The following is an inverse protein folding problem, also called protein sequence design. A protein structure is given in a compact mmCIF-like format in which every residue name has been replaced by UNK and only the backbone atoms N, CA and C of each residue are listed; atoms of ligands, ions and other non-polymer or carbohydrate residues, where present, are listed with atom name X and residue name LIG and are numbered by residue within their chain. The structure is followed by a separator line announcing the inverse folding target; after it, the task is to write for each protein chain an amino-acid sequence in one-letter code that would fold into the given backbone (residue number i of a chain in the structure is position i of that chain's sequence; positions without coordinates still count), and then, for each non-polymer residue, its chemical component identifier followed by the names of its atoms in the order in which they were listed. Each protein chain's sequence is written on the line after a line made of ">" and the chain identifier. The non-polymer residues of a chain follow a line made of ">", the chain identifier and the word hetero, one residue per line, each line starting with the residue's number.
data_IF_777848755792
#
_entry.id   IF_777848755792
#
_cell.length_a   1.000
_cell.length_b   1.000
_cell.length_c   1.000
_cell.angle_alpha   90.00
_cell.angle_beta   90.00
_cell.angle_gamma   90.00
#
_symmetry.space_group_name_H-M   'P 1'
#
loop_
_entity.id
_entity.type
_entity.pdbx_description
1 polymer ?
#
# COMPACT_ATOMS: atom_id res chain seq x y z
N UNK A 1 26.39 -2.36 43.59
CA UNK A 1 25.87 -1.55 44.30
C UNK A 1 25.04 -0.26 43.32
N UNK A 2 23.90 -0.46 42.91
CA UNK A 2 23.08 0.03 41.72
C UNK A 2 21.82 0.15 42.03
N UNK A 3 21.41 0.92 43.32
CA UNK A 3 20.26 0.52 43.80
C UNK A 3 19.41 2.01 45.08
N UNK A 4 20.06 2.91 45.04
CA UNK A 4 20.35 3.95 45.79
C UNK A 4 19.58 5.49 45.32
N UNK A 5 19.52 5.62 44.50
CA UNK A 5 19.42 7.01 43.66
C UNK A 5 18.17 7.49 42.53
N UNK A 6 16.63 6.82 42.77
CA UNK A 6 15.78 6.86 41.98
C UNK A 6 14.59 7.96 43.71
N UNK A 7 15.35 9.04 43.18
CA UNK A 7 14.62 10.24 43.61
C UNK A 7 15.23 11.63 43.27
N UNK A 8 13.90 12.49 42.64
CA UNK A 8 13.92 14.25 42.51
C UNK A 8 14.02 14.06 40.75
N UNK A 9 13.04 13.96 40.13
CA UNK A 9 12.96 14.50 39.00
C UNK A 9 11.91 15.65 39.13
N UNK A 10 12.37 17.09 39.76
CA UNK A 10 11.42 18.04 39.91
C UNK A 10 11.83 18.85 38.14
N UNK A 11 10.69 18.65 37.56
CA UNK A 11 10.71 18.82 36.28
C UNK A 11 10.09 20.57 36.66
N UNK A 12 10.06 21.35 37.15
CA UNK A 12 9.32 22.68 37.00
C UNK A 12 10.58 23.63 37.61
N UNK A 13 11.36 23.86 36.93
CA UNK A 13 12.28 25.38 37.02
C UNK A 13 12.27 25.90 35.74
N UNK A 14 11.17 26.22 35.09
CA UNK A 14 11.11 27.57 33.89
C UNK A 14 10.30 28.60 34.55
N UNK A 15 10.16 29.63 35.13
CA UNK A 15 9.94 31.02 35.24
C UNK A 15 9.42 31.10 34.18
N UNK A 16 7.51 31.38 35.06
CA UNK A 16 6.58 31.90 34.46
C UNK A 16 6.67 33.50 33.25
N UNK A 17 7.35 33.04 32.64
CA UNK A 17 7.44 34.61 31.67
C UNK A 17 6.46 34.32 30.59
N UNK A 18 5.48 34.38 30.34
CA UNK A 18 4.38 33.19 29.37
C UNK A 18 4.25 35.22 28.37
N UNK A 19 5.21 35.04 27.38
CA UNK A 19 4.90 35.26 26.53
C UNK A 19 3.77 35.55 25.97
N UNK A 20 3.13 36.37 25.23
CA UNK A 20 2.05 36.44 24.43
C UNK A 20 2.31 35.48 23.02
N UNK A 21 1.69 34.28 22.52
CA UNK A 21 1.98 33.43 22.06
C UNK A 21 1.94 34.00 20.08
N UNK A 22 2.96 34.55 19.59
CA UNK A 22 2.99 35.15 18.14
C UNK A 22 2.85 34.45 17.48
N UNK A 23 1.08 33.97 16.97
CA UNK A 23 1.11 32.79 16.44
C UNK A 23 0.68 33.83 14.46
N UNK A 24 1.33 33.66 13.79
CA UNK A 24 1.19 33.21 12.49
C UNK A 24 -0.05 32.78 11.77
N UNK A 25 -0.82 32.90 11.19
CA UNK A 25 -1.93 32.54 10.44
C UNK A 25 -1.46 31.99 9.48
N UNK A 26 -1.47 30.41 9.53
CA UNK A 26 -1.45 29.38 8.41
C UNK A 26 -2.82 29.53 7.38
N UNK A 27 -1.94 30.12 6.21
CA UNK A 27 -2.32 30.12 4.77
C UNK A 27 -3.10 28.67 4.56
N UNK A 28 -4.75 28.91 4.66
CA UNK A 28 -5.52 27.54 4.47
C UNK A 28 -5.05 27.21 2.64
N UNK A 29 -5.38 26.20 2.56
CA UNK A 29 -5.19 25.68 1.38
C UNK A 29 -6.38 25.95 0.41
N UNK A 30 -6.17 25.94 -0.93
CA UNK A 30 -7.63 26.50 -1.19
C UNK A 30 -8.87 25.64 -1.49
N UNK A 31 -7.92 24.07 -1.19
CA UNK A 31 -9.02 23.00 -0.89
C UNK A 31 -9.22 22.77 0.33
N UNK A 32 -9.25 23.37 1.67
CA UNK A 32 -9.16 22.68 3.26
C UNK A 32 -10.53 23.39 3.24
N UNK A 33 -11.81 21.99 3.29
CA UNK A 33 -12.79 22.48 3.91
C UNK A 33 -13.03 23.39 4.84
N UNK A 34 -13.86 24.44 4.56
CA UNK A 34 -14.42 25.50 6.24
C UNK A 34 -14.56 24.29 7.32
N UNK A 35 -14.19 24.59 8.47
CA UNK A 35 -14.76 23.57 9.62
C UNK A 35 -16.59 24.35 9.80
N UNK A 36 -17.04 23.70 9.26
CA UNK A 36 -18.71 23.47 9.42
C UNK A 36 -18.87 22.98 10.82
N UNK A 37 -20.05 24.00 11.54
CA UNK A 37 -21.03 23.80 12.61
C UNK A 37 -21.71 23.00 12.63
N UNK A 38 -21.32 22.30 13.90
CA UNK A 38 -22.06 20.70 14.08
C UNK A 38 -23.77 20.68 14.22
N UNK A 39 -24.33 20.82 13.25
CA UNK A 39 -25.83 21.25 13.66
C UNK A 39 -26.46 20.53 11.89
N UNK A 40 -26.53 19.24 11.92
CA UNK A 40 -26.96 18.54 10.46
C UNK A 40 -26.49 16.52 10.92
N UNK A 41 -27.69 16.36 11.25
CA UNK A 41 -27.82 14.74 11.41
C UNK A 41 -27.02 13.89 10.35
N UNK A 42 -26.46 13.22 11.00
CA UNK A 42 -25.78 12.16 9.96
C UNK A 42 -26.79 11.06 9.43
N UNK A 43 -26.49 10.55 7.84
CA UNK A 43 -27.26 9.71 7.43
C UNK A 43 -27.02 8.14 8.34
N UNK A 44 -27.35 7.37 8.43
CA UNK A 44 -27.02 5.93 8.87
C UNK A 44 -26.02 5.85 7.82
N UNK A 45 -24.93 5.29 8.41
CA UNK A 45 -23.44 4.55 7.95
C UNK A 45 -24.02 3.10 6.95
N UNK A 46 -23.51 3.56 5.51
CA UNK A 46 -24.02 1.97 4.62
C UNK A 46 -23.57 0.94 5.11
N UNK A 47 -24.57 0.14 5.81
CA UNK A 47 -23.73 -1.49 6.25
C UNK A 47 -23.52 -1.90 5.14
N UNK A 48 -21.78 -2.25 5.05
CA UNK A 48 -21.40 -3.14 3.54
C UNK A 48 -21.72 -4.60 4.64
N UNK A 49 -22.61 -5.65 3.72
CA UNK A 49 -22.83 -6.91 4.07
C UNK A 49 -21.56 -7.65 3.45
N UNK A 50 -20.33 -8.06 4.14
CA UNK A 50 -19.24 -8.93 3.90
C UNK A 50 -19.72 -10.57 3.66
N UNK A 51 -20.50 -10.76 4.07
CA UNK A 51 -20.88 -12.28 4.34
C UNK A 51 -21.45 -12.54 2.45
N UNK A 52 -20.45 -13.70 1.93
CA UNK A 52 -20.81 -14.24 0.87
C UNK A 52 -21.53 -15.36 1.09
N UNK A 53 -23.09 -14.95 -0.19
CA UNK A 53 -23.86 -16.13 -0.17
C UNK A 53 -23.29 -17.95 -0.05
N UNK A 54 -23.92 -19.02 -0.11
CA UNK A 54 -23.59 -20.16 -0.34
C UNK A 54 -23.81 -19.81 -2.03
N UNK A 55 -24.19 -19.52 -2.56
CA UNK A 55 -24.11 -19.56 -4.10
C UNK A 55 -22.70 -19.33 -4.63
N UNK A 56 -22.13 -18.12 -4.42
CA UNK A 56 -20.87 -17.42 -4.12
C UNK A 56 -19.94 -18.48 -3.73
N UNK A 57 -19.87 -18.88 -2.62
CA UNK A 57 -18.77 -19.82 -2.46
C UNK A 57 -18.83 -20.91 -2.96
N UNK A 58 -19.73 -21.94 -3.49
CA UNK A 58 -20.18 -22.71 -4.52
C UNK A 58 -19.67 -22.43 -5.69
N UNK A 59 -19.84 -21.36 -6.81
CA UNK A 59 -19.23 -20.90 -8.00
C UNK A 59 -17.31 -20.66 -7.72
N UNK A 60 -17.49 -19.23 -6.76
CA UNK A 60 -16.02 -20.09 -6.60
C UNK A 60 -15.10 -21.39 -6.33
N UNK A 61 -15.89 -22.32 -5.33
CA UNK A 61 -15.24 -23.57 -5.49
C UNK A 61 -15.13 -24.55 -6.81
N UNK A 62 -16.27 -24.42 -7.43
CA UNK A 62 -16.18 -25.03 -9.41
C UNK A 62 -15.14 -24.50 -9.63
N UNK A 63 -14.96 -22.93 -9.46
CA UNK A 63 -14.07 -22.47 -10.43
C UNK A 63 -12.53 -23.22 -10.27
N UNK A 64 -12.43 -23.44 -8.51
CA UNK A 64 -11.05 -23.62 -7.96
C UNK A 64 -10.60 -24.93 -8.33
N UNK A 65 -11.73 -26.09 -8.50
CA UNK A 65 -11.26 -27.07 -9.11
C UNK A 65 -11.16 -27.42 -10.23
N UNK A 66 -11.57 -26.40 -11.51
CA UNK A 66 -11.27 -26.91 -12.42
C UNK A 66 -9.78 -26.54 -12.88
N UNK A 67 -8.97 -25.35 -12.05
CA UNK A 67 -7.51 -25.56 -12.10
C UNK A 67 -6.91 -26.44 -11.49
N UNK A 68 -7.16 -27.46 -10.73
CA UNK A 68 -6.72 -28.79 -10.26
C UNK A 68 -5.90 -30.03 -10.62
N UNK A 69 -6.57 -29.87 -11.91
CA UNK A 69 -5.72 -30.94 -12.81
C UNK A 69 -4.31 -31.00 -12.84
N UNK A 70 -3.80 -32.14 -12.49
CA UNK A 70 -2.04 -31.53 -12.11
C UNK A 70 -1.72 -32.11 -14.11
N UNK A 71 -1.40 -31.81 -14.43
CA UNK A 71 0.07 -32.16 -16.03
C UNK A 71 1.17 -32.18 -15.18
N UNK A 72 1.64 -33.44 -15.08
CA UNK A 72 2.66 -33.96 -14.98
C UNK A 72 4.30 -33.15 -15.01
N UNK A 73 4.95 -33.28 -13.84
CA UNK A 73 6.09 -32.53 -14.42
C UNK A 73 6.99 -33.61 -14.75
N UNK A 74 7.65 -34.11 -15.83
CA UNK A 74 8.64 -34.63 -16.06
C UNK A 74 10.25 -34.04 -15.71
N UNK A 75 10.81 -34.45 -15.05
CA UNK A 75 12.02 -33.95 -14.54
C UNK A 75 13.16 -32.81 -14.87
N UNK A 76 13.41 -31.99 -14.58
CA UNK A 76 14.45 -30.84 -15.03
C UNK A 76 15.91 -31.51 -15.11
N UNK A 77 16.40 -32.17 -15.74
CA UNK A 77 18.03 -32.49 -15.58
C UNK A 77 18.44 -30.93 -16.68
N UNK A 78 18.98 -29.98 -16.40
CA UNK A 78 19.53 -29.07 -17.03
C UNK A 78 19.99 -28.21 -18.20
N UNK A 79 20.10 -26.88 -18.54
CA UNK A 79 19.70 -26.14 -19.34
C UNK A 79 19.84 -25.98 -20.70
N UNK A 80 18.99 -26.09 -21.92
CA UNK A 80 18.90 -25.60 -22.91
C UNK A 80 17.90 -24.81 -23.53
N UNK A 81 17.74 -23.83 -23.48
CA UNK A 81 17.40 -22.47 -24.58
C UNK A 81 16.11 -22.93 -25.43
N UNK A 82 14.83 -23.48 -24.80
CA UNK A 82 14.11 -23.46 -25.48
C UNK A 82 12.98 -23.51 -24.50
N UNK A 83 11.97 -22.40 -24.38
CA UNK A 83 10.15 -23.25 -25.11
C UNK A 83 9.36 -22.19 -25.62
N UNK A 84 9.00 -22.43 -26.92
CA UNK A 84 7.34 -22.39 -26.68
C UNK A 84 6.63 -22.34 -26.58
N UNK A 85 5.51 -22.11 -27.53
CA UNK A 85 4.17 -21.00 -27.91
C UNK A 85 3.28 -20.72 -26.55
N UNK A 86 3.31 -19.34 -26.41
CA UNK A 86 2.44 -18.40 -24.87
C UNK A 86 1.44 -19.31 -25.12
N UNK A 87 1.06 -19.89 -24.48
CA UNK A 87 -0.18 -20.25 -24.28
C UNK A 87 -0.58 -19.35 -22.78
N UNK A 88 -0.96 -18.22 -22.90
CA UNK A 88 -0.84 -16.89 -22.60
C UNK A 88 -1.77 -17.12 -21.47
N UNK A 89 -1.69 -17.54 -20.25
CA UNK A 89 -3.05 -17.62 -19.14
C UNK A 89 -3.43 -16.02 -19.08
N UNK A 90 -4.69 -15.42 -18.87
CA UNK A 90 -4.88 -14.22 -18.50
C UNK A 90 -4.22 -13.46 -17.64
N UNK A 91 -4.00 -14.67 -16.11
CA UNK A 91 -3.25 -13.97 -15.03
C UNK A 91 -2.35 -13.33 -15.05
N UNK A 92 -1.46 -14.09 -16.02
CA UNK A 92 0.34 -13.77 -16.25
C UNK A 92 0.23 -12.46 -16.40
N UNK A 93 -0.66 -11.57 -17.18
CA UNK A 93 -0.08 -10.37 -17.89
C UNK A 93 -0.21 -9.72 -16.76
N UNK A 94 -0.56 -9.87 -15.37
CA UNK A 94 -0.55 -8.67 -14.45
C UNK A 94 -0.50 -9.17 -13.18
N UNK A 95 1.24 -9.77 -13.40
CA UNK A 95 1.86 -10.17 -12.47
C UNK A 95 3.25 -8.80 -12.39
N UNK A 96 3.53 -7.88 -11.13
CA UNK A 96 4.72 -7.67 -10.47
C UNK A 96 5.84 -8.32 -10.52
N UNK A 97 6.93 -8.35 -11.48
CA UNK A 97 8.50 -8.93 -11.01
C UNK A 97 9.75 -7.77 -11.15
N UNK A 98 10.46 -8.44 -10.23
CA UNK A 98 11.92 -7.63 -9.94
C UNK A 98 12.72 -8.59 -10.62
N UNK A 99 13.21 -7.61 -11.57
CA UNK A 99 14.36 -8.54 -12.09
C UNK A 99 15.58 -7.29 -12.81
N UNK A 100 16.94 -7.45 -12.46
CA UNK A 100 18.18 -6.72 -12.46
C UNK A 100 17.61 -5.74 -11.56
N UNK A 101 17.68 -5.10 -10.57
CA UNK A 101 16.78 -3.79 -10.08
C UNK A 101 15.57 -3.41 -10.83
N UNK A 102 14.96 -3.52 -11.52
CA UNK A 102 14.00 -3.36 -12.28
C UNK A 102 12.66 -3.92 -11.96
N UNK A 103 11.54 -2.83 -11.62
CA UNK A 103 10.16 -3.88 -11.40
C UNK A 103 9.78 -3.62 -12.70
N UNK A 104 8.78 -4.94 -13.00
CA UNK A 104 7.98 -5.12 -14.35
C UNK A 104 6.64 -5.33 -14.03
N UNK A 105 5.75 -4.68 -14.37
CA UNK A 105 4.48 -4.76 -14.24
C UNK A 105 3.74 -4.83 -15.87
N UNK A 106 2.77 -5.19 -16.19
CA UNK A 106 2.31 -4.93 -17.82
C UNK A 106 3.04 -4.67 -18.59
N UNK A 107 3.83 -5.48 -18.92
CA UNK A 107 4.72 -5.17 -20.01
C UNK A 107 5.52 -3.38 -19.52
N UNK A 108 5.56 -3.36 -18.84
CA UNK A 108 5.85 -1.80 -18.57
C UNK A 108 7.07 -2.18 -17.04
N UNK A 109 8.23 -1.71 -17.82
CA UNK A 109 9.23 -1.47 -16.45
C UNK A 109 9.39 -0.34 -16.11
N UNK A 110 10.25 0.06 -14.51
CA UNK A 110 10.14 1.03 -13.62
C UNK A 110 11.31 1.16 -12.90
N UNK A 111 11.80 2.07 -12.00
CA UNK A 111 12.65 1.84 -11.19
C UNK A 111 12.41 2.71 -9.72
N UNK A 112 11.93 1.72 -8.59
CA UNK A 112 12.18 2.14 -7.79
C UNK A 112 12.96 3.17 -7.13
N UNK A 113 12.87 4.26 -7.54
CA UNK A 113 13.81 5.73 -6.82
C UNK A 113 14.04 6.13 -5.34
N UNK A 114 12.57 5.62 -4.66
CA UNK A 114 12.92 5.85 -3.10
C UNK A 114 11.48 5.42 -2.59
N UNK A 115 11.71 4.62 -1.34
CA UNK A 115 10.43 4.03 -0.58
C UNK A 115 10.45 4.52 0.20
N UNK A 116 8.86 5.38 1.16
CA UNK A 116 8.39 6.43 1.85
C UNK A 116 7.36 5.20 2.79
N UNK A 117 6.74 5.92 3.77
CA UNK A 117 5.65 5.20 4.94
C UNK A 117 4.43 4.83 4.16
N UNK A 118 4.44 5.86 3.30
CA UNK A 118 2.87 6.02 2.61
C UNK A 118 2.84 5.67 1.54
N UNK A 119 3.97 6.07 0.76
CA UNK A 119 4.23 6.12 -0.77
C UNK A 119 5.59 5.45 -1.63
N UNK A 120 5.48 5.30 -2.65
CA UNK A 120 6.11 4.73 -3.49
C UNK A 120 7.08 5.94 -4.64
N UNK A 121 8.24 5.56 -4.70
CA UNK A 121 8.73 6.49 -5.78
C UNK A 121 9.19 6.24 -7.09
N UNK A 122 8.13 5.87 -8.23
CA UNK A 122 8.64 4.95 -9.46
C UNK A 122 9.33 5.81 -9.88
N UNK A 123 10.39 5.19 -10.77
CA UNK A 123 10.55 6.30 -12.24
C UNK A 123 10.80 4.84 -13.60
N UNK A 124 9.99 5.55 -14.43
CA UNK A 124 9.26 4.88 -15.44
C UNK A 124 10.42 4.87 -16.76
N UNK A 125 10.91 3.90 -16.84
CA UNK A 125 12.31 3.43 -18.06
C UNK A 125 12.03 4.20 -19.26
N UNK A 126 10.90 4.19 -20.11
CA UNK A 126 10.84 4.68 -21.06
C UNK A 126 10.40 6.07 -21.64
N UNK A 127 10.11 6.66 -20.11
CA UNK A 127 9.98 8.48 -20.27
C UNK A 127 10.70 9.20 -19.38
N UNK A 128 11.51 8.71 -18.34
CA UNK A 128 12.13 8.66 -17.22
C UNK A 128 11.27 9.43 -16.10
N UNK A 129 9.70 9.23 -16.84
CA UNK A 129 8.91 10.25 -15.45
C UNK A 129 8.71 9.74 -14.42
N UNK A 130 8.80 10.59 -13.52
CA UNK A 130 8.11 9.79 -12.11
C UNK A 130 7.13 9.92 -11.49
N UNK A 131 6.70 8.95 -11.07
CA UNK A 131 5.06 8.55 -10.41
C UNK A 131 5.33 8.42 -9.63
N UNK A 132 4.42 9.04 -8.23
CA UNK A 132 3.93 8.45 -6.87
C UNK A 132 3.01 7.78 -7.03
N UNK A 133 3.24 6.60 -6.01
CA UNK A 133 1.97 5.68 -5.68
C UNK A 133 1.76 5.73 -4.24
N UNK A 134 0.39 5.98 -3.74
CA UNK A 134 0.00 6.23 -2.37
C UNK A 134 -0.88 5.34 -1.84
N UNK A 135 -0.21 4.47 -1.10
CA UNK A 135 -1.32 3.73 -0.26
C UNK A 135 -2.67 4.23 0.52
N UNK A 136 -3.50 3.49 0.16
CA UNK A 136 -4.77 4.56 0.92
C UNK A 136 -4.93 3.27 2.04
N UNK A 137 -4.31 3.93 3.42
CA UNK A 137 -4.90 3.31 4.76
C UNK A 137 -6.80 3.24 4.58
N UNK A 138 -7.00 1.67 5.02
CA UNK A 138 -8.64 1.79 4.65
C UNK A 138 -9.28 1.78 6.19
#
# INVERSE_FOLDING_TARGET
>A
MIENEKLTMELTGDSMEVKPIMMRKLRRRLNDPVPIPDKRRKPAPAQLNYLLTDDQIMEDLRTLNKLKSPKRPVSPLSPEHVPSAPMENPSQRYEACIEEGKLYYDKRCCVISSVGTNEIWVRKTSDRTFVICRWSAA
#
